data_IF_161635311032
#
_entry.id   IF_161635311032
#
_cell.length_a   1.000
_cell.length_b   1.000
_cell.length_c   1.000
_cell.angle_alpha   90.00
_cell.angle_beta   90.00
_cell.angle_gamma   90.00
#
_symmetry.space_group_name_H-M   'P 1'
#
loop_
_entity.id
_entity.type
_entity.pdbx_description
1 polymer ?
#
# COMPACT_ATOMS: atom_id res chain seq x y z
N UNK A 1 4.66 23.85 0.82
CA UNK A 1 4.17 24.43 1.71
C UNK A 1 3.79 25.69 1.90
N UNK A 2 2.24 26.00 2.45
CA UNK A 2 1.55 27.74 2.26
C UNK A 2 1.37 27.60 3.27
N UNK A 3 0.71 28.96 4.19
CA UNK A 3 0.33 29.60 4.72
C UNK A 3 1.48 29.39 6.44
N UNK A 4 1.03 29.93 7.48
CA UNK A 4 1.91 30.22 8.83
C UNK A 4 1.44 29.82 9.79
N UNK A 5 0.16 29.36 9.66
CA UNK A 5 -0.77 29.26 10.97
C UNK A 5 -0.59 27.89 11.74
N UNK A 6 -0.82 27.80 13.09
CA UNK A 6 -0.73 26.63 13.82
C UNK A 6 -1.49 25.15 13.67
N UNK A 7 -2.62 25.44 12.88
CA UNK A 7 -2.96 24.22 12.40
C UNK A 7 -2.06 23.73 11.02
N UNK A 8 -1.80 22.45 11.12
CA UNK A 8 -1.54 21.89 10.12
C UNK A 8 -2.02 20.77 9.29
N UNK A 9 -2.07 20.72 7.82
CA UNK A 9 -2.98 20.18 7.37
C UNK A 9 -2.36 19.32 6.01
N UNK A 10 -1.56 18.10 5.89
CA UNK A 10 -0.55 17.50 4.92
C UNK A 10 -1.82 16.68 4.09
N UNK A 11 -1.10 17.00 2.41
CA UNK A 11 -2.05 16.63 1.56
C UNK A 11 -1.11 15.87 1.26
N UNK A 12 -0.89 14.23 0.79
CA UNK A 12 0.17 13.05 0.33
C UNK A 12 -0.15 13.20 -0.56
N UNK A 13 0.70 12.90 -1.74
CA UNK A 13 0.03 12.13 -3.03
C UNK A 13 2.15 11.49 -3.66
N UNK A 14 1.42 10.66 -4.55
CA UNK A 14 3.33 9.52 -4.43
C UNK A 14 3.30 10.35 -5.76
N UNK A 15 4.52 10.00 -6.19
CA UNK A 15 4.87 10.69 -7.94
C UNK A 15 5.36 9.35 -8.88
N UNK A 16 5.82 8.26 -8.00
CA UNK A 16 6.31 6.49 -8.92
C UNK A 16 5.27 6.20 -9.11
N UNK A 17 5.04 5.40 -10.20
CA UNK A 17 4.36 4.53 -10.41
C UNK A 17 5.02 2.72 -10.90
N UNK A 18 4.00 1.97 -10.74
CA UNK A 18 4.20 0.71 -11.56
C UNK A 18 4.54 0.90 -12.78
N UNK A 19 5.49 -0.44 -13.30
CA UNK A 19 6.23 -0.44 -14.60
C UNK A 19 5.25 -1.14 -15.49
N UNK A 20 5.38 -0.83 -17.02
CA UNK A 20 4.20 -0.65 -18.15
C UNK A 20 5.28 -1.85 -18.69
N UNK A 21 4.68 -2.94 -18.90
CA UNK A 21 4.85 -4.35 -19.60
C UNK A 21 4.36 -4.19 -20.93
N UNK A 22 3.50 -3.64 -21.48
CA UNK A 22 2.64 -4.32 -22.07
C UNK A 22 2.18 -3.21 -23.08
N UNK A 23 3.14 -2.31 -23.34
CA UNK A 23 3.60 -0.69 -24.00
C UNK A 23 2.30 -0.63 -25.15
N UNK A 24 2.49 -2.22 -25.84
CA UNK A 24 2.17 -2.32 -27.47
C UNK A 24 0.72 -2.24 -27.57
N UNK A 25 0.08 -2.94 -26.05
CA UNK A 25 -1.71 -2.85 -25.80
C UNK A 25 -2.41 -1.76 -25.45
N UNK A 26 -1.27 -0.75 -25.51
CA UNK A 26 -2.42 0.50 -24.57
C UNK A 26 -3.46 1.49 -25.86
N UNK A 27 -4.41 1.73 -25.62
CA UNK A 27 -4.98 2.46 -26.66
C UNK A 27 -4.13 4.05 -27.02
N UNK A 28 -3.33 3.98 -26.21
CA UNK A 28 -2.44 5.77 -26.23
C UNK A 28 -1.22 5.32 -25.63
N UNK A 29 -0.15 6.46 -26.22
CA UNK A 29 1.07 6.21 -25.45
C UNK A 29 1.07 5.89 -24.05
N UNK A 30 1.50 5.26 -23.36
CA UNK A 30 1.20 4.80 -21.60
C UNK A 30 2.17 5.78 -21.14
N UNK A 31 3.04 6.71 -21.63
CA UNK A 31 3.62 7.77 -20.84
C UNK A 31 3.27 8.44 -21.63
N UNK A 32 2.32 8.91 -22.99
CA UNK A 32 2.23 10.03 -23.57
C UNK A 32 1.22 11.36 -22.80
N UNK A 33 0.52 11.23 -21.98
CA UNK A 33 -0.52 11.74 -21.33
C UNK A 33 -1.73 12.46 -22.46
N UNK A 34 -1.52 12.10 -23.37
CA UNK A 34 -2.55 12.34 -24.38
C UNK A 34 -4.24 12.65 -23.54
N UNK A 35 -4.61 13.28 -23.97
CA UNK A 35 -5.76 14.11 -23.75
C UNK A 35 -7.16 13.42 -24.90
N UNK A 36 -7.81 12.87 -24.16
CA UNK A 36 -8.91 12.09 -25.28
C UNK A 36 -10.49 12.20 -24.43
N UNK A 37 -11.22 12.86 -25.06
CA UNK A 37 -12.66 13.16 -24.57
C UNK A 37 -12.73 13.42 -23.33
N UNK A 38 -11.41 14.08 -23.21
CA UNK A 38 -10.98 15.66 -21.98
C UNK A 38 -10.68 14.64 -20.68
N UNK A 39 -9.84 13.04 -21.19
CA UNK A 39 -9.56 12.52 -19.73
C UNK A 39 -7.99 12.46 -20.38
N UNK A 40 -7.22 12.81 -19.48
CA UNK A 40 -5.80 12.51 -19.64
C UNK A 40 -4.92 10.79 -19.56
N UNK A 41 -5.00 10.42 -20.59
CA UNK A 41 -4.41 8.75 -20.92
C UNK A 41 -2.80 8.58 -20.32
N UNK A 42 -2.84 7.77 -19.53
CA UNK A 42 -0.92 7.77 -18.96
C UNK A 42 -1.50 6.94 -17.77
N UNK A 43 -0.11 5.83 -17.64
CA UNK A 43 0.32 5.63 -16.50
C UNK A 43 0.40 6.69 -15.06
N UNK A 44 0.16 6.37 -14.43
CA UNK A 44 0.34 7.84 -13.09
C UNK A 44 -0.71 8.65 -13.47
N UNK A 45 -1.42 8.88 -14.15
CA UNK A 45 -3.00 9.27 -14.58
C UNK A 45 -3.39 9.43 -13.56
N UNK A 46 -4.63 8.09 -13.12
CA UNK A 46 -5.17 8.08 -12.10
C UNK A 46 -4.57 7.43 -11.01
N UNK A 47 -3.77 6.93 -10.58
CA UNK A 47 -2.27 6.99 -9.52
C UNK A 47 -1.79 7.24 -9.46
N UNK A 48 -0.90 8.25 -9.21
CA UNK A 48 -2.21 9.51 -8.40
C UNK A 48 -1.56 10.60 -8.90
N UNK A 49 -1.20 11.57 -9.80
CA UNK A 49 -0.70 12.48 -10.42
C UNK A 49 -1.95 13.57 -10.96
N UNK A 50 -2.43 12.99 -10.97
CA UNK A 50 -4.40 13.85 -10.64
C UNK A 50 -4.42 14.28 -9.62
N UNK A 51 -4.30 13.12 -8.50
CA UNK A 51 -4.50 13.84 -6.98
C UNK A 51 -3.35 14.90 -6.63
N UNK A 52 -2.35 14.15 -6.69
CA UNK A 52 -0.85 15.44 -6.96
C UNK A 52 -0.78 16.67 -7.78
N UNK A 53 -2.06 17.06 -8.62
CA UNK A 53 -2.26 18.06 -9.16
C UNK A 53 -2.91 19.05 -8.63
N UNK A 54 -4.20 18.38 -8.93
CA UNK A 54 -5.15 18.54 -8.02
C UNK A 54 -4.91 19.49 -6.08
N UNK A 55 -3.64 18.47 -5.70
CA UNK A 55 -3.72 19.20 -4.10
C UNK A 55 -3.04 20.41 -4.03
N UNK A 56 -2.20 20.44 -5.76
CA UNK A 56 -1.16 21.53 -5.67
C UNK A 56 -1.70 22.98 -6.08
N UNK A 57 -2.54 22.98 -6.75
CA UNK A 57 -3.48 23.85 -7.55
C UNK A 57 -4.57 23.95 -6.46
N UNK A 58 -5.18 22.85 -5.21
CA UNK A 58 -5.93 23.48 -4.28
C UNK A 58 -4.85 24.54 -3.15
N UNK A 59 -3.70 24.02 -2.56
CA UNK A 59 -3.23 25.09 -1.91
C UNK A 59 -2.80 25.76 -2.32
N UNK A 60 -2.71 26.31 -3.89
CA UNK A 60 -2.28 27.48 -4.60
C UNK A 60 -3.07 28.52 -4.73
N UNK A 61 -4.58 28.11 -4.71
CA UNK A 61 -5.43 28.94 -4.76
C UNK A 61 -6.43 29.31 -3.39
N UNK A 62 -6.31 28.45 -2.28
CA UNK A 62 -6.46 28.50 -0.80
C UNK A 62 -5.40 29.48 -0.41
N UNK A 63 -4.46 29.40 -1.24
CA UNK A 63 -3.45 30.93 -0.64
C UNK A 63 -3.77 32.20 -1.08
N UNK A 64 -4.41 31.90 -2.32
CA UNK A 64 -4.66 32.95 -4.01
C UNK A 64 -6.01 33.86 -3.02
N UNK A 65 -6.56 33.35 -2.37
CA UNK A 65 -8.27 33.34 -1.60
C UNK A 65 -8.33 33.89 -0.64
N UNK A 66 -7.05 33.56 0.20
CA UNK A 66 -6.99 34.25 1.28
C UNK A 66 -7.21 32.84 2.67
N UNK A 67 -7.81 32.25 2.12
CA UNK A 67 -8.20 30.71 2.88
C UNK A 67 -7.29 30.38 4.30
N UNK A 68 -6.27 30.36 4.49
CA UNK A 68 -5.15 29.85 5.10
C UNK A 68 -4.83 30.38 6.28
N UNK A 69 -5.90 31.53 6.75
CA UNK A 69 -5.64 32.23 8.27
C UNK A 69 -5.56 30.86 9.39
N UNK A 70 -4.97 31.01 10.38
CA UNK A 70 -4.68 30.18 11.06
C UNK A 70 -4.47 28.73 10.89
N UNK A 71 -4.09 28.42 9.75
CA UNK A 71 -3.67 27.49 8.64
C UNK A 71 -1.96 26.98 8.00
N UNK A 72 -1.41 25.98 8.28
CA UNK A 72 -0.15 25.66 7.48
C UNK A 72 -0.73 24.51 6.68
N UNK A 73 -0.81 24.40 4.94
CA UNK A 73 -0.64 23.25 4.56
C UNK A 73 0.58 22.56 3.74
N UNK A 74 0.67 21.85 3.81
CA UNK A 74 1.95 20.67 3.25
C UNK A 74 1.16 19.85 2.21
N UNK A 75 2.00 19.84 1.02
CA UNK A 75 1.65 18.87 0.00
C UNK A 75 2.91 18.79 -0.46
N UNK A 76 3.01 16.84 -0.45
CA UNK A 76 4.25 16.10 -0.61
C UNK A 76 3.68 15.88 -1.76
N UNK A 77 5.23 15.33 -2.98
CA UNK A 77 4.87 14.19 -4.07
C UNK A 77 6.40 13.51 -2.89
N UNK A 78 5.50 12.22 -2.52
CA UNK A 78 6.24 11.36 -2.06
C UNK A 78 7.40 10.36 -3.11
N UNK A 79 7.68 9.50 -3.12
CA UNK A 79 8.38 8.54 -3.71
C UNK A 79 8.71 7.21 -3.09
N UNK A 80 8.58 5.95 -4.07
CA UNK A 80 8.74 4.64 -3.56
C UNK A 80 7.37 3.83 -2.95
N UNK A 81 5.80 5.01 -3.04
CA UNK A 81 4.89 4.26 -2.46
C UNK A 81 4.87 3.23 -2.78
N UNK A 82 4.85 2.90 -3.89
CA UNK A 82 4.21 1.50 -4.92
C UNK A 82 5.05 0.06 -4.51
N UNK A 83 5.96 0.19 -3.31
CA UNK A 83 6.64 -1.12 -3.06
C UNK A 83 7.00 -0.69 -2.09
N UNK A 84 7.08 0.47 -1.16
CA UNK A 84 7.32 0.98 0.31
C UNK A 84 6.32 2.05 0.98
N UNK A 85 4.91 1.41 1.23
CA UNK A 85 3.65 2.22 1.75
C UNK A 85 4.32 3.02 3.19
N UNK A 86 4.51 4.24 2.57
CA UNK A 86 4.50 5.56 3.92
C UNK A 86 6.31 5.57 4.33
N UNK A 87 7.00 4.98 3.49
CA UNK A 87 8.45 5.19 4.01
C UNK A 87 9.16 6.35 3.69
N UNK A 88 8.71 7.05 2.53
CA UNK A 88 9.00 8.48 2.12
C UNK A 88 8.47 9.48 3.39
N UNK A 89 7.56 9.10 3.76
CA UNK A 89 6.72 10.23 4.50
C UNK A 89 7.25 9.61 6.24
N UNK A 90 7.59 8.92 6.29
CA UNK A 90 8.44 9.20 7.71
C UNK A 90 9.72 9.33 7.80
N UNK A 91 10.55 9.47 6.61
CA UNK A 91 11.78 10.21 6.50
C UNK A 91 11.10 11.65 6.13
N UNK A 92 10.08 11.97 5.84
CA UNK A 92 9.67 13.70 5.74
C UNK A 92 9.24 14.28 7.13
N UNK A 93 8.91 13.43 7.67
CA UNK A 93 8.17 13.86 9.19
C UNK A 93 9.54 14.09 10.38
N UNK A 94 10.24 13.01 9.85
CA UNK A 94 11.42 13.31 10.90
C UNK A 94 12.49 13.87 10.57
N UNK A 95 12.30 14.06 9.88
CA UNK A 95 14.51 14.81 9.01
C UNK A 95 13.37 16.82 8.75
N UNK A 96 12.09 16.98 8.76
CA UNK A 96 11.36 18.16 8.65
C UNK A 96 10.58 18.77 10.37
N UNK A 97 10.55 17.72 10.91
CA UNK A 97 9.74 18.18 12.35
C UNK A 97 8.44 18.27 12.20
N UNK A 98 8.04 18.28 10.65
CA UNK A 98 6.18 18.64 10.51
C UNK A 98 5.51 17.73 11.48
N UNK A 99 4.21 17.93 12.20
CA UNK A 99 3.91 17.09 12.63
C UNK A 99 1.72 17.32 12.24
N UNK A 100 1.54 17.35 11.58
CA UNK A 100 0.01 17.84 10.58
C UNK A 100 -0.84 16.94 12.13
N UNK A 101 -1.74 17.86 11.91
CA UNK A 101 -3.26 17.85 12.92
C UNK A 101 -3.93 17.08 11.92
N UNK A 102 -3.94 16.93 10.49
CA UNK A 102 -5.04 16.05 10.11
C UNK A 102 -4.40 15.88 8.70
N UNK A 103 -4.75 14.57 8.15
CA UNK A 103 -3.57 14.43 6.92
C UNK A 103 -5.11 14.00 5.96
N UNK A 104 -4.72 14.46 4.21
CA UNK A 104 -5.98 14.01 3.11
C UNK A 104 -4.42 13.04 2.40
N UNK A 105 -5.17 11.28 1.53
CA UNK A 105 -4.18 10.69 1.01
C UNK A 105 -5.30 11.35 0.06
N UNK A 106 -4.49 11.59 -1.50
CA UNK A 106 -4.95 11.94 -2.69
C UNK A 106 -5.18 10.90 -3.59
N UNK A 107 -5.21 9.88 -2.80
CA UNK A 107 -5.07 8.49 -4.01
C UNK A 107 -6.49 8.56 -4.50
N UNK A 108 -6.60 7.85 -6.19
CA UNK A 108 -7.86 7.86 -6.72
C UNK A 108 -9.08 7.23 -5.86
N UNK A 109 -10.03 7.40 -5.74
CA UNK A 109 -11.57 7.56 -4.98
C UNK A 109 -12.71 7.87 -5.65
N UNK A 110 -12.35 8.23 -7.04
CA UNK A 110 -13.70 8.59 -7.90
C UNK A 110 -14.47 9.97 -7.06
N UNK A 111 -13.60 11.02 -6.60
CA UNK A 111 -14.24 12.11 -5.56
C UNK A 111 -15.12 11.59 -4.73
N UNK A 112 -15.02 10.09 -4.40
CA UNK A 112 -15.55 10.07 -3.02
C UNK A 112 -14.71 10.08 -1.77
N UNK A 113 -15.00 10.71 -0.47
CA UNK A 113 -14.70 10.38 0.55
C UNK A 113 -14.01 9.07 1.04
N UNK A 114 -12.61 8.81 1.39
CA UNK A 114 -12.15 7.62 1.59
C UNK A 114 -12.21 7.22 2.94
N UNK A 115 -12.60 6.65 3.84
CA UNK A 115 -12.43 6.63 5.77
C UNK A 115 -10.97 5.91 5.99
N UNK A 116 -10.49 4.98 5.18
CA UNK A 116 -9.50 4.04 5.65
C UNK A 116 -9.01 2.95 4.70
N UNK A 117 -8.64 2.07 4.72
CA UNK A 117 -8.01 1.01 4.05
C UNK A 117 -7.49 -0.29 4.77
N UNK A 118 -7.44 -0.96 4.11
CA UNK A 118 -7.28 -2.41 4.99
C UNK A 118 -5.75 -2.51 5.17
N UNK A 119 -5.31 -3.79 6.18
CA UNK A 119 -3.91 -4.02 6.63
C UNK A 119 -3.10 -4.77 5.49
N UNK A 120 -1.80 -4.82 5.84
CA UNK A 120 -1.13 -5.65 4.90
C UNK A 120 -0.08 -6.14 5.94
N UNK A 121 0.33 -7.49 6.26
CA UNK A 121 1.15 -8.02 6.90
C UNK A 121 2.00 -9.10 5.91
N UNK A 122 3.02 -8.53 5.32
CA UNK A 122 4.20 -9.79 4.46
C UNK A 122 5.47 -10.38 4.70
N UNK A 123 5.24 -11.71 4.58
CA UNK A 123 6.05 -12.24 5.22
C UNK A 123 6.81 -13.45 5.05
N UNK A 124 8.21 -14.00 4.82
CA UNK A 124 8.73 -15.20 4.16
C UNK A 124 8.61 -16.23 5.46
N UNK A 125 8.55 -17.63 4.83
CA UNK A 125 8.36 -18.70 5.52
C UNK A 125 9.45 -19.43 4.75
N UNK A 126 10.32 -19.75 5.31
CA UNK A 126 12.01 -20.54 5.55
C UNK A 126 11.66 -22.06 5.85
N UNK A 127 12.04 -23.21 4.81
CA UNK A 127 12.42 -24.41 5.35
C UNK A 127 14.14 -24.71 5.39
N UNK A 128 14.19 -25.38 6.42
CA UNK A 128 15.42 -25.99 6.49
C UNK A 128 15.27 -27.28 6.42
N UNK A 129 16.58 -28.09 5.15
CA UNK A 129 16.61 -29.14 5.29
C UNK A 129 18.23 -29.49 5.07
N UNK A 130 18.73 -31.05 4.33
CA UNK A 130 19.77 -31.26 4.73
C UNK A 130 19.90 -31.72 2.95
N UNK A 131 21.27 -30.62 2.41
CA UNK A 131 21.60 -31.30 1.13
C UNK A 131 21.89 -33.32 1.40
N UNK A 132 21.79 -33.30 -0.17
CA UNK A 132 22.18 -34.78 -0.24
C UNK A 132 22.22 -35.40 -1.97
N UNK A 133 23.08 -36.32 -2.11
CA UNK A 133 23.26 -36.63 -3.90
C UNK A 133 21.88 -37.20 -4.07
N UNK A 134 21.60 -37.14 -5.06
CA UNK A 134 20.05 -37.26 -5.63
C UNK A 134 19.88 -38.55 -5.99
N UNK A 135 20.86 -39.76 -6.21
CA UNK A 135 20.72 -41.15 -5.83
C UNK A 135 20.79 -41.65 -4.58
N UNK A 136 21.17 -40.83 -3.43
CA UNK A 136 21.06 -41.34 -1.74
C UNK A 136 19.79 -40.10 -1.24
N UNK A 137 18.73 -39.66 -1.68
CA UNK A 137 17.63 -39.10 -1.25
C UNK A 137 17.85 -39.01 0.64
N UNK A 138 17.15 -40.31 0.79
CA UNK A 138 17.53 -41.12 2.05
C UNK A 138 18.22 -40.60 3.32
N UNK A 139 19.23 -39.65 2.70
CA UNK A 139 20.44 -39.13 3.72
C UNK A 139 20.43 -37.55 3.81
N UNK A 140 19.46 -37.24 2.87
CA UNK A 140 19.32 -35.26 3.29
C UNK A 140 18.01 -35.56 3.82
N UNK A 141 17.43 -34.35 3.87
CA UNK A 141 15.77 -33.66 4.09
C UNK A 141 15.91 -32.77 3.37
N UNK A 142 14.46 -32.89 1.91
CA UNK A 142 14.09 -31.88 1.30
C UNK A 142 13.32 -31.19 2.13
N UNK A 143 13.74 -29.69 1.93
CA UNK A 143 13.05 -29.00 2.28
C UNK A 143 12.12 -28.01 1.30
N UNK A 144 11.75 -28.67 0.05
CA UNK A 144 10.91 -28.32 -0.67
C UNK A 144 9.73 -29.20 -0.61
N UNK A 145 9.96 -30.43 -0.10
CA UNK A 145 8.62 -31.44 0.77
C UNK A 145 8.03 -30.77 1.97
N UNK A 146 8.89 -30.27 2.79
CA UNK A 146 8.67 -29.50 3.94
C UNK A 146 7.84 -28.29 3.24
N UNK A 147 8.13 -27.58 2.96
CA UNK A 147 7.55 -26.18 2.31
C UNK A 147 5.59 -27.00 1.17
N UNK A 148 6.29 -28.21 0.90
CA UNK A 148 4.67 -28.21 -0.02
C UNK A 148 3.32 -28.59 0.94
N UNK A 149 3.82 -28.93 2.54
CA UNK A 149 3.20 -28.97 3.38
C UNK A 149 2.31 -27.60 3.81
N UNK A 150 3.33 -26.42 3.88
CA UNK A 150 3.00 -25.39 4.24
C UNK A 150 2.31 -24.69 3.00
N UNK A 151 2.56 -24.95 2.17
CA UNK A 151 2.29 -23.92 0.90
C UNK A 151 0.32 -24.35 1.21
N UNK A 152 0.07 -25.93 1.31
CA UNK A 152 -1.11 -26.40 1.65
C UNK A 152 -2.10 -25.84 2.93
N UNK A 153 -1.27 -25.65 3.93
CA UNK A 153 -1.83 -25.08 4.78
C UNK A 153 -2.16 -23.16 4.81
N UNK A 154 -1.06 -22.88 3.69
CA UNK A 154 -1.96 -21.16 3.36
C UNK A 154 -2.68 -21.51 2.66
N UNK A 155 -3.13 -22.18 1.74
CA UNK A 155 -4.58 -22.12 0.59
C UNK A 155 -5.61 -22.49 1.62
N UNK A 156 -4.89 -23.40 2.31
CA UNK A 156 -6.00 -23.94 3.34
C UNK A 156 -6.54 -22.29 4.38
N UNK A 157 -5.93 -21.86 4.85
CA UNK A 157 -5.79 -20.34 5.55
C UNK A 157 -6.64 -19.65 4.80
N UNK A 158 -6.40 -19.63 3.37
CA UNK A 158 -7.19 -18.17 2.85
C UNK A 158 -8.57 -18.73 2.16
N UNK A 159 -8.62 -20.26 2.13
CA UNK A 159 -9.92 -20.49 2.44
C UNK A 159 -10.62 -20.01 3.30
N UNK A 160 -10.55 -20.26 4.85
CA UNK A 160 -11.10 -20.37 5.98
C UNK A 160 -11.42 -18.80 6.30
N UNK A 161 -10.26 -17.64 6.09
CA UNK A 161 -9.73 -16.49 5.64
C UNK A 161 -11.77 -15.75 5.19
N UNK A 162 -11.86 -16.32 3.80
CA UNK A 162 -12.34 -15.89 2.68
C UNK A 162 -13.99 -16.33 3.44
N UNK A 163 -14.15 -17.49 4.01
CA UNK A 163 -15.28 -18.02 4.55
C UNK A 163 -15.89 -17.52 5.82
N UNK A 164 -14.65 -16.69 6.28
CA UNK A 164 -15.35 -16.13 8.00
C UNK A 164 -15.17 -14.68 7.73
N UNK A 165 -15.06 -13.93 6.25
CA UNK A 165 -15.36 -12.57 6.41
C UNK A 165 -13.84 -11.98 6.73
N UNK A 166 -12.80 -12.84 6.89
CA UNK A 166 -11.59 -12.17 7.40
C UNK A 166 -10.77 -11.63 5.79
N UNK A 167 -9.87 -10.81 5.84
CA UNK A 167 -9.34 -10.41 4.81
C UNK A 167 -8.38 -11.73 4.00
N UNK A 168 -7.18 -12.12 3.24
CA UNK A 168 -6.71 -12.38 2.14
C UNK A 168 -5.38 -12.85 2.59
N UNK A 169 -4.85 -14.24 1.78
CA UNK A 169 -3.52 -14.79 2.33
C UNK A 169 -3.14 -15.23 0.62
N UNK A 170 -2.15 -14.75 -0.02
CA UNK A 170 -1.42 -14.80 -1.29
C UNK A 170 -0.59 -15.24 -1.30
N UNK A 171 0.49 -16.86 -1.26
CA UNK A 171 1.42 -16.93 -1.97
C UNK A 171 2.18 -15.89 -3.16
N UNK A 172 2.87 -15.35 -2.77
CA UNK A 172 3.21 -14.47 -4.31
C UNK A 172 4.73 -14.63 -4.78
N UNK A 173 5.74 -15.29 -4.22
CA UNK A 173 6.75 -15.74 -4.67
C UNK A 173 7.40 -17.16 -4.05
N UNK A 174 8.76 -18.32 -4.61
CA UNK A 174 8.78 -19.26 -3.98
C UNK A 174 10.07 -19.25 -5.11
N UNK A 175 10.90 -19.68 -3.82
CA UNK A 175 12.23 -20.39 -4.63
C UNK A 175 12.66 -21.06 -3.71
N UNK A 176 13.75 -22.16 -4.27
CA UNK A 176 14.70 -23.13 -3.16
C UNK A 176 16.03 -23.18 -3.80
N UNK A 177 17.13 -23.34 -2.75
CA UNK A 177 18.57 -23.49 -2.90
C UNK A 177 18.82 -24.96 -2.77
N UNK A 178 19.62 -25.19 -4.21
CA UNK A 178 20.00 -26.83 -4.21
C UNK A 178 21.77 -26.31 -4.71
N UNK A 179 22.42 -27.55 -4.07
CA UNK A 179 24.31 -27.52 -4.52
C UNK A 179 24.10 -27.68 -6.23
N UNK A 180 23.27 -28.75 -6.98
CA UNK A 180 23.32 -28.98 -8.00
C UNK A 180 21.85 -29.72 -7.95
N UNK A 181 21.10 -29.51 -9.93
CA UNK A 181 19.87 -30.16 -10.18
C UNK A 181 19.99 -31.45 -9.73
N UNK A 182 21.01 -32.33 -9.39
CA UNK A 182 21.54 -33.66 -8.75
C UNK A 182 21.47 -33.60 -7.56
N UNK A 183 20.70 -32.83 -6.59
CA UNK A 183 21.15 -33.03 -5.24
C UNK A 183 19.93 -32.37 -4.45
N UNK A 184 19.70 -33.06 -3.25
CA UNK A 184 18.62 -32.82 -2.31
C UNK A 184 18.16 -30.96 -2.14
N UNK A 185 17.47 -29.99 -2.19
CA UNK A 185 17.41 -29.09 -1.54
C UNK A 185 17.46 -29.37 -0.31
N UNK A 186 18.58 -27.88 0.36
CA UNK A 186 18.68 -27.41 1.91
C UNK A 186 18.03 -26.48 2.34
N UNK A 187 17.17 -25.34 1.25
CA UNK A 187 16.54 -24.44 1.65
C UNK A 187 15.39 -23.97 0.67
N UNK A 188 14.15 -24.41 1.32
CA UNK A 188 13.31 -23.45 0.21
C UNK A 188 12.26 -22.06 1.11
N UNK A 189 12.11 -21.12 0.49
CA UNK A 189 11.87 -20.06 0.55
C UNK A 189 10.42 -19.82 0.09
N UNK A 190 8.87 -19.10 0.50
CA UNK A 190 8.27 -18.74 0.10
C UNK A 190 7.70 -17.07 0.43
N UNK A 191 7.09 -16.29 0.12
CA UNK A 191 6.77 -14.80 0.34
C UNK A 191 5.13 -14.94 0.28
N UNK A 192 4.82 -13.97 1.19
CA UNK A 192 3.16 -14.03 1.63
C UNK A 192 3.02 -12.97 1.61
N UNK A 193 2.05 -12.57 0.85
CA UNK A 193 1.04 -11.37 0.97
C UNK A 193 -0.45 -11.69 1.86
N UNK A 194 -0.45 -11.13 3.62
CA UNK A 194 -1.85 -11.25 3.89
C UNK A 194 -2.27 -9.74 4.30
N UNK A 195 -3.58 -9.22 3.59
CA UNK A 195 -4.00 -8.41 3.88
C UNK A 195 -4.98 -8.84 4.78
N UNK A 196 -5.28 -7.64 5.88
CA UNK A 196 -5.98 -7.34 7.20
C UNK A 196 -7.78 -6.34 6.72
N UNK A 197 -8.66 -7.00 7.16
CA UNK A 197 -9.60 -6.70 7.36
C UNK A 197 -10.07 -5.76 8.68
N UNK A 198 -10.41 -4.40 8.54
CA UNK A 198 -10.79 -4.34 10.12
C UNK A 198 -11.74 -5.07 11.12
N UNK A 199 -10.49 -4.68 12.00
CA UNK A 199 -11.15 -6.28 13.27
C UNK A 199 -9.86 -6.76 13.71
N UNK A 200 -9.08 -7.34 12.33
CA UNK A 200 -7.77 -8.13 12.38
C UNK A 200 -7.18 -7.55 12.83
N UNK A 201 -5.91 -8.09 13.28
CA UNK A 201 -4.80 -7.45 13.90
C UNK A 201 -3.37 -8.00 13.53
N UNK A 202 -1.99 -7.74 13.32
CA UNK A 202 -1.29 -7.82 13.06
C UNK A 202 -0.62 -9.23 14.05
N UNK A 203 -1.11 -9.25 15.30
CA UNK A 203 -0.71 -10.22 16.36
C UNK A 203 -1.61 -11.29 15.91
N UNK A 204 -2.34 -11.53 15.23
CA UNK A 204 -3.42 -12.46 15.00
C UNK A 204 -2.53 -13.30 13.62
N UNK A 205 -2.15 -12.08 12.75
CA UNK A 205 -1.60 -12.99 12.00
C UNK A 205 0.18 -13.53 12.48
N UNK A 206 1.09 -13.17 13.03
CA UNK A 206 2.08 -13.88 13.47
C UNK A 206 1.26 -15.32 14.07
N UNK A 207 0.71 -15.04 15.24
CA UNK A 207 -0.25 -16.21 15.25
C UNK A 207 -0.39 -17.14 14.21
N UNK A 208 -0.81 -16.74 13.27
CA UNK A 208 -1.39 -17.60 11.94
C UNK A 208 0.30 -18.11 11.19
N UNK A 209 1.26 -17.60 11.34
CA UNK A 209 2.27 -17.81 10.40
C UNK A 209 3.14 -19.05 11.58
N UNK A 210 2.79 -18.91 12.80
CA UNK A 210 3.36 -19.90 13.68
C UNK A 210 2.63 -21.36 13.42
N UNK A 211 1.06 -21.08 13.35
CA UNK A 211 0.18 -22.33 12.87
C UNK A 211 0.50 -22.92 11.73
N UNK A 212 1.19 -22.11 10.59
CA UNK A 212 1.74 -22.67 9.49
C UNK A 212 3.11 -23.28 9.73
N UNK A 213 3.71 -23.22 10.05
CA UNK A 213 4.89 -23.53 10.58
C UNK A 213 5.44 -25.07 11.44
N UNK A 214 4.18 -24.94 12.27
CA UNK A 214 4.46 -25.82 13.85
C UNK A 214 4.25 -27.56 13.14
N UNK A 215 5.42 -27.95 13.49
CA UNK A 215 5.69 -29.20 13.69
C UNK A 215 6.93 -29.76 12.29
N UNK A 216 7.29 -28.71 11.84
CA UNK A 216 8.19 -28.40 10.63
C UNK A 216 9.26 -27.76 11.10
N UNK A 217 9.91 -28.21 9.66
CA UNK A 217 12.03 -27.65 10.06
C UNK A 217 11.77 -26.71 9.34
N UNK A 218 10.76 -25.41 9.76
CA UNK A 218 10.72 -24.16 8.87
C UNK A 218 10.82 -22.77 9.86
N UNK A 219 11.15 -21.64 9.69
CA UNK A 219 11.28 -20.19 10.32
C UNK A 219 10.26 -19.54 9.60
N UNK A 220 10.24 -18.34 10.46
CA UNK A 220 9.29 -17.02 9.35
C UNK A 220 10.10 -15.82 9.64
N UNK A 221 9.82 -14.74 9.03
CA UNK A 221 10.77 -13.56 9.36
C UNK A 221 9.90 -12.72 8.43
N UNK A 222 9.15 -11.08 8.81
CA UNK A 222 9.07 -10.26 8.06
C UNK A 222 9.57 -10.24 6.41
N UNK A 223 9.12 -9.86 6.17
CA UNK A 223 9.27 -9.45 4.84
C UNK A 223 9.80 -8.42 4.10
N UNK A 224 10.73 -7.79 4.92
CA UNK A 224 10.96 -6.29 5.01
C UNK A 224 11.95 -6.08 3.53
N UNK A 225 12.06 -4.98 2.86
CA UNK A 225 12.71 -4.73 1.93
C UNK A 225 13.35 -3.49 1.76
N UNK A 226 14.53 -3.89 1.34
CA UNK A 226 15.41 -2.51 1.37
C UNK A 226 15.37 -2.42 -0.06
N UNK A 227 15.40 -0.86 0.11
CA UNK A 227 15.50 -0.19 -1.54
C UNK A 227 16.07 0.88 -1.53
N UNK A 228 17.00 1.83 -2.34
CA UNK A 228 17.60 2.82 -2.74
C UNK A 228 16.76 3.32 -3.42
N UNK A 229 16.52 4.74 -3.07
CA UNK A 229 16.07 5.77 -4.03
C UNK A 229 16.59 6.01 -5.23
N UNK A 230 16.17 7.41 -6.05
CA UNK A 230 16.70 7.89 -7.16
C UNK A 230 18.26 8.59 -6.87
N UNK A 231 17.72 9.39 -5.64
CA UNK A 231 18.54 10.18 -4.88
C UNK A 231 19.66 9.15 -4.02
N UNK A 232 19.90 8.23 -4.05
CA UNK A 232 20.79 6.96 -3.43
C UNK A 232 20.60 7.07 -2.35
N UNK A 233 19.00 7.51 -1.10
CA UNK A 233 18.79 7.55 -0.49
C UNK A 233 18.43 5.96 0.01
N UNK A 234 18.82 5.37 1.04
CA UNK A 234 18.15 3.80 1.92
C UNK A 234 17.01 4.20 2.12
N UNK A 235 16.29 2.84 1.21
CA UNK A 235 14.53 2.82 2.48
C UNK A 235 14.17 1.90 2.52
N UNK A 236 13.95 1.45 4.09
CA UNK A 236 13.79 0.58 4.65
C UNK A 236 12.84 -0.04 4.67
N UNK A 237 11.91 -1.02 4.24
CA UNK A 237 10.23 -1.26 4.77
C UNK A 237 10.29 -2.40 5.43
N UNK A 238 9.29 -2.00 6.54
CA UNK A 238 8.52 -3.01 7.35
C UNK A 238 7.23 -3.39 6.71
N UNK A 239 6.74 -4.14 6.33
CA UNK A 239 5.42 -4.43 5.64
C UNK A 239 4.47 -4.82 6.62
N UNK A 240 4.13 -4.20 7.34
CA UNK A 240 3.50 -4.70 8.79
C UNK A 240 2.51 -3.66 9.31
N UNK A 241 1.19 -3.48 8.87
CA UNK A 241 0.71 -1.96 8.79
C UNK A 241 -1.06 -2.76 9.30
N UNK A 242 -1.04 -1.99 10.03
CA UNK A 242 -2.62 -2.31 10.90
C UNK A 242 -3.72 -1.73 9.56
N UNK A 243 -4.83 -2.08 9.73
CA UNK A 243 -6.25 -1.35 8.75
C UNK A 243 -6.53 -0.54 10.04
N UNK A 244 -7.31 0.64 8.97
CA UNK A 244 -7.34 1.45 9.78
C UNK A 244 -8.64 2.51 9.37
N UNK A 245 -9.57 3.07 9.80
CA UNK A 245 -11.19 3.97 9.50
C UNK A 245 -11.16 4.82 10.62
N UNK A 246 -11.01 6.13 9.70
CA UNK A 246 -11.52 7.75 10.51
C UNK A 246 -13.25 7.60 10.69
N UNK A 247 -13.56 8.11 12.01
CA UNK A 247 -14.82 7.76 12.43
C UNK A 247 -15.46 8.66 11.25
N UNK A 248 -17.00 8.23 10.93
CA UNK A 248 -17.99 9.64 10.10
C UNK A 248 -18.25 10.64 10.51
N UNK A 249 -18.01 10.40 12.47
CA UNK A 249 -18.20 11.72 13.03
C UNK A 249 -17.20 12.41 13.26
N UNK A 250 -16.18 11.76 12.61
CA UNK A 250 -14.68 12.85 13.59
C UNK A 250 -14.74 14.00 12.56
N UNK A 251 -14.13 15.85 13.56
CA UNK A 251 -14.01 16.70 12.84
C UNK A 251 -13.80 16.55 11.53
N UNK A 252 -12.87 16.02 11.35
CA UNK A 252 -11.99 15.70 9.47
C UNK A 252 -13.27 15.44 8.71
N UNK A 253 -13.60 14.39 9.13
CA UNK A 253 -15.03 13.75 8.10
C UNK A 253 -15.95 14.72 8.21
N UNK A 254 -16.77 15.49 8.61
CA UNK A 254 -17.78 16.48 9.02
C UNK A 254 -17.72 17.65 8.36
N UNK A 255 -16.34 18.00 8.13
CA UNK A 255 -15.81 19.22 7.55
C UNK A 255 -15.46 18.36 5.93
N UNK A 256 -14.93 17.53 5.63
CA UNK A 256 -15.04 17.35 4.04
C UNK A 256 -16.44 17.13 3.93
N UNK A 257 -17.36 16.41 4.72
CA UNK A 257 -18.49 16.49 4.37
C UNK A 257 -19.34 17.61 3.70
N UNK A 258 -19.02 18.91 4.73
CA UNK A 258 -19.43 20.37 4.67
C UNK A 258 -18.68 20.72 2.91
N UNK A 259 -17.07 20.88 3.02
CA UNK A 259 -16.70 21.37 1.89
C UNK A 259 -17.32 20.61 0.73
N UNK A 260 -17.72 18.65 0.31
CA UNK A 260 -18.20 18.30 -0.38
C UNK A 260 -19.17 18.64 -0.73
N UNK A 261 -20.43 18.75 0.07
CA UNK A 261 -21.78 19.60 -0.23
C UNK A 261 -21.40 20.57 -0.34
N UNK A 262 -20.75 21.90 -0.24
CA UNK A 262 -20.11 23.15 -0.99
C UNK A 262 -20.14 22.66 -2.60
N UNK A 263 -19.36 21.83 -2.97
CA UNK A 263 -18.73 22.08 -4.26
C UNK A 263 -19.93 20.69 -4.85
N UNK A 264 -20.49 19.95 -4.23
CA UNK A 264 -21.43 19.03 -5.42
C UNK A 264 -22.55 19.26 -5.28
N UNK A 265 -22.97 20.22 -4.59
CA UNK A 265 -24.59 20.81 -3.67
C UNK A 265 -25.34 19.70 -3.06
N UNK A 266 -25.02 18.34 -2.80
CA UNK A 266 -25.38 17.43 -2.02
C UNK A 266 -23.88 17.12 -1.10
N UNK A 267 -24.32 16.33 0.28
CA UNK A 267 -24.05 15.71 1.07
C UNK A 267 -23.11 14.36 0.05
N UNK A 268 -22.28 13.50 0.64
CA UNK A 268 -21.99 12.25 -0.12
C UNK A 268 -22.79 11.12 0.27
N UNK A 269 -23.18 10.27 -1.13
CA UNK A 269 -24.52 9.73 -0.72
C UNK A 269 -23.73 8.38 -0.12
N UNK A 270 -22.22 8.38 -0.15
CA UNK A 270 -21.47 7.07 0.36
C UNK A 270 -20.10 7.45 0.78
N UNK A 271 -19.70 6.39 2.20
CA UNK A 271 -18.15 6.74 1.73
C UNK A 271 -17.64 5.35 1.46
N UNK A 272 -15.70 5.67 1.59
CA UNK A 272 -15.49 4.55 0.27
C UNK A 272 -14.16 3.78 1.57
N UNK A 273 -13.71 2.47 1.29
CA UNK A 273 -13.14 1.99 2.16
C UNK A 273 -11.97 1.11 1.17
N UNK A 274 -10.31 1.60 1.15
CA UNK A 274 -9.83 1.53 -0.07
C UNK A 274 -9.36 -0.32 0.20
N UNK A 275 -9.66 -1.03 0.11
CA UNK A 275 -8.93 -2.91 -0.02
C UNK A 275 -7.36 -2.66 -0.52
N UNK A 276 -6.60 -1.94 -0.77
CA UNK A 276 -4.58 -1.84 -0.90
C UNK A 276 -4.29 -0.62 0.46
N UNK A 277 -2.86 -1.06 0.89
CA UNK A 277 -2.56 -0.04 1.50
C UNK A 277 -1.85 1.79 0.95
N UNK A 278 -1.78 2.15 1.22
CA UNK A 278 -1.69 3.70 1.29
C UNK A 278 -0.30 4.28 2.26
N UNK A 279 0.43 5.42 1.43
CA UNK A 279 1.05 6.36 2.86
C UNK A 279 0.40 6.80 4.77
N UNK A 280 -0.86 6.56 4.22
CA UNK A 280 -1.88 7.23 5.34
C UNK A 280 -0.84 5.91 6.64
N UNK A 281 -0.20 4.79 6.43
CA UNK A 281 -0.04 3.95 7.61
C UNK A 281 0.65 5.01 8.16
N UNK A 282 1.98 5.83 7.71
CA UNK A 282 2.25 6.91 8.70
C UNK A 282 1.60 7.80 9.86
N UNK A 283 0.93 8.60 8.95
CA UNK A 283 0.74 9.78 9.77
C UNK A 283 -0.95 8.95 10.98
N UNK A 284 -1.28 8.06 10.52
CA UNK A 284 -2.17 6.75 11.31
C UNK A 284 -1.52 6.40 12.80
N UNK A 285 -0.29 6.05 12.33
CA UNK A 285 0.74 5.52 13.16
C UNK A 285 0.95 6.26 14.61
N UNK A 286 1.33 7.58 13.72
CA UNK A 286 1.25 8.90 14.36
C UNK A 286 0.29 9.17 15.47
N UNK A 287 -1.15 8.83 15.15
CA UNK A 287 -2.76 9.01 15.93
C UNK A 287 -2.56 10.30 15.03
N UNK A 288 -2.39 10.60 14.07
CA UNK A 288 -2.72 11.73 13.07
C UNK A 288 -4.44 11.16 12.51
N UNK A 289 -5.32 11.80 12.60
CA UNK A 289 -6.73 11.52 11.87
C UNK A 289 -6.20 11.80 9.98
N UNK A 290 -6.66 10.65 8.91
CA UNK A 290 -6.74 10.46 7.95
C UNK A 290 -8.23 10.31 7.34
N UNK A 291 -8.32 10.68 5.86
CA UNK A 291 -9.51 10.75 5.14
C UNK A 291 -8.47 10.31 3.57
N UNK A 292 -8.60 9.70 2.74
CA UNK A 292 -8.68 9.43 1.41
C UNK A 292 -9.61 10.47 0.73
N UNK A 293 -9.30 11.42 -0.51
CA UNK A 293 -9.99 11.49 -2.13
C UNK A 293 -9.33 12.01 -2.97
N UNK A 294 -9.55 11.58 -4.14
CA UNK A 294 -8.47 11.76 -5.42
C UNK A 294 -9.43 11.82 -6.26
N UNK A 295 -8.71 12.66 -7.90
CA UNK A 295 -9.56 12.22 -8.60
C UNK A 295 -9.49 10.69 -9.39
N UNK A 296 -9.93 10.37 -10.18
CA UNK A 296 -9.69 8.89 -10.92
C UNK A 296 -10.39 7.76 -10.22
N UNK A 297 -10.60 6.55 -11.01
CA UNK A 297 -11.17 5.51 -10.55
C UNK A 297 -10.11 4.70 -10.14
N UNK A 298 -9.94 4.17 -8.78
CA UNK A 298 -8.93 3.37 -8.39
C UNK A 298 -9.05 2.25 -9.17
N UNK A 299 -9.72 1.52 -9.47
CA UNK A 299 -10.28 0.12 -10.83
C UNK A 299 -9.36 0.52 -11.75
N UNK A 300 -8.57 1.44 -12.12
CA UNK A 300 -7.98 1.80 -12.86
C UNK A 300 -6.45 1.67 -13.13
N UNK A 301 -6.01 2.30 -11.46
CA UNK A 301 -5.09 1.71 -11.18
C UNK A 301 -4.32 0.61 -11.92
N UNK A 302 -2.79 0.63 -12.07
CA UNK A 302 -2.51 -0.29 -12.23
C UNK A 302 -2.27 -1.13 -13.78
N UNK A 303 -3.72 -0.41 -14.51
CA UNK A 303 -4.61 -1.41 -15.51
C UNK A 303 -3.87 -0.62 -16.52
N UNK A 304 -4.23 -1.15 -18.21
CA UNK A 304 -4.08 -0.16 -19.58
C UNK A 304 -4.90 0.66 -19.38
N UNK A 305 -4.43 1.70 -20.25
CA UNK A 305 -5.35 2.57 -20.49
C UNK A 305 -5.86 3.04 -19.47
N UNK A 306 -5.26 3.25 -18.01
CA UNK A 306 -5.28 4.21 -17.05
C UNK A 306 -5.41 5.89 -17.65
N UNK A 307 -6.23 6.01 -17.06
CA UNK A 307 -7.06 7.66 -17.58
C UNK A 307 -7.29 8.30 -16.22
N UNK A 308 -7.19 9.60 -15.63
CA UNK A 308 -7.82 10.47 -14.97
C UNK A 308 -8.57 11.95 -15.88
N UNK A 309 -9.53 12.25 -15.75
CA UNK A 309 -10.24 13.55 -15.68
C UNK A 309 -9.61 14.74 -15.74
#
# INVERSE_FOLDING_TARGET
>A
RVGDGDTVIHFDSHMDTVQVHDADQWSAPPFGAEIIGGMVYGRGSADMKGGLSASVYAAALAKKQGFLEGKTVYVTGSVCEEHCDGVCLEHFYKDSGVRPDFCVICEPSDNVITLGHTGKVQARIITHGVSAHGSAPEKGINAVYEMAEIIQRVEALNGELQSGDGGTVVLSDISCEAASLNAVPSRCEIYLDRRLRLGESISQVEEELERLIQGKRASWEPGDLHRISWTGAGMEYHPFHEPWKTDENHPLTLACNQAYETVFGSRPGRYDFWDFGTNAVVPVSMGVPCIGFGPGEYKLAHMRDERCS
#
